data_IF_111052656577
#
_entry.id   IF_111052656577
#
_cell.length_a   1.000
_cell.length_b   1.000
_cell.length_c   1.000
_cell.angle_alpha   90.00
_cell.angle_beta   90.00
_cell.angle_gamma   90.00
#
_symmetry.space_group_name_H-M   'P 1'
#
loop_
_entity.id
_entity.type
_entity.pdbx_description
1 polymer ?
#
# COMPACT_ATOMS: atom_id res chain seq x y z
N UNK A 1 -0.17 11.55 24.27
CA UNK A 1 -0.24 12.74 24.10
C UNK A 1 -0.47 14.11 24.42
N UNK A 2 -1.76 14.18 23.45
CA UNK A 2 -3.16 14.77 23.42
C UNK A 2 -3.68 15.08 25.03
N UNK A 3 -3.85 13.98 25.46
CA UNK A 3 -5.07 13.80 26.67
C UNK A 3 -3.68 14.53 27.84
N UNK A 4 -2.54 14.65 28.05
CA UNK A 4 -1.49 14.64 28.88
C UNK A 4 -1.56 16.21 28.43
N UNK A 5 -1.26 16.67 28.10
CA UNK A 5 -0.71 18.43 27.10
C UNK A 5 -2.04 18.83 26.78
N UNK A 6 -2.73 18.49 26.55
CA UNK A 6 -3.84 19.01 25.86
C UNK A 6 -3.74 19.82 23.85
N UNK A 7 -4.41 19.66 22.67
CA UNK A 7 -4.30 19.69 21.93
C UNK A 7 -3.78 20.93 21.42
N UNK A 8 -4.59 22.10 22.70
CA UNK A 8 -3.60 23.69 22.24
C UNK A 8 -2.29 23.42 22.47
N UNK A 9 -1.90 22.88 23.33
CA UNK A 9 -0.11 23.02 23.97
C UNK A 9 0.59 22.04 22.65
N UNK A 10 0.00 21.19 22.64
CA UNK A 10 0.71 20.22 21.33
C UNK A 10 0.75 21.00 19.61
N UNK A 11 -0.46 21.90 18.91
CA UNK A 11 -0.87 22.91 18.27
C UNK A 11 0.50 23.63 18.37
N UNK A 12 0.39 24.72 19.79
CA UNK A 12 1.26 25.70 19.94
C UNK A 12 2.77 25.35 19.57
N UNK A 13 3.24 23.80 20.29
CA UNK A 13 4.93 23.49 20.19
C UNK A 13 4.76 23.09 19.04
N UNK A 14 4.21 22.50 18.29
CA UNK A 14 4.07 22.33 16.59
C UNK A 14 4.48 23.55 15.47
N UNK A 15 3.52 24.69 15.87
CA UNK A 15 3.72 25.57 14.80
C UNK A 15 4.79 26.76 15.68
N UNK A 16 5.06 26.74 17.14
CA UNK A 16 6.25 27.82 17.30
C UNK A 16 7.67 26.94 17.66
N UNK A 17 7.72 25.93 17.86
CA UNK A 17 8.75 25.21 18.02
C UNK A 17 8.85 23.99 17.31
N UNK A 18 8.98 23.79 16.33
CA UNK A 18 8.66 22.51 15.84
C UNK A 18 10.11 21.63 15.72
N UNK A 19 11.45 22.00 15.84
CA UNK A 19 12.40 21.49 16.35
C UNK A 19 12.61 20.40 17.49
N UNK A 20 11.85 21.22 18.61
CA UNK A 20 11.40 20.48 19.76
C UNK A 20 10.28 19.32 19.60
N UNK A 21 9.32 19.73 18.91
CA UNK A 21 8.40 18.34 18.61
C UNK A 21 9.23 17.51 18.06
N UNK A 22 9.77 17.61 16.89
CA UNK A 22 10.47 16.80 16.24
C UNK A 22 11.32 15.68 17.23
N UNK A 23 12.23 16.66 17.68
CA UNK A 23 12.86 15.88 19.17
C UNK A 23 12.43 15.15 20.03
N UNK A 24 11.27 15.31 20.30
CA UNK A 24 10.14 14.67 21.62
C UNK A 24 9.31 13.48 20.68
N UNK A 25 8.81 14.16 20.02
CA UNK A 25 8.44 12.49 18.65
C UNK A 25 9.61 11.31 18.06
N UNK A 26 10.88 11.94 18.32
CA UNK A 26 11.81 10.90 18.21
C UNK A 26 12.67 9.98 18.95
N UNK A 27 12.10 10.89 20.24
CA UNK A 27 12.51 10.17 21.54
C UNK A 27 11.34 8.98 22.05
N UNK A 28 10.17 9.93 21.14
CA UNK A 28 9.18 8.76 21.82
C UNK A 28 9.53 7.61 20.74
N UNK A 29 9.46 7.67 19.31
CA UNK A 29 9.89 6.87 18.37
C UNK A 29 11.38 5.64 19.21
N UNK A 30 12.11 6.12 19.36
CA UNK A 30 13.44 5.33 19.91
C UNK A 30 13.03 4.56 20.88
N UNK A 31 12.30 5.23 21.92
CA UNK A 31 11.57 4.33 23.23
C UNK A 31 10.77 2.80 22.68
N UNK A 32 9.75 3.45 21.88
CA UNK A 32 8.84 2.34 21.41
C UNK A 32 9.10 1.33 20.78
N UNK A 33 10.63 1.33 20.06
CA UNK A 33 11.18 0.46 19.96
C UNK A 33 12.05 -0.67 20.68
N UNK A 34 11.67 -0.03 21.67
CA UNK A 34 12.87 -0.81 22.89
C UNK A 34 12.16 -0.87 24.09
N UNK A 35 10.90 -0.98 23.79
CA UNK A 35 9.88 -1.29 25.11
C UNK A 35 9.54 -2.72 24.91
N UNK A 36 9.74 -2.97 26.38
CA UNK A 36 9.87 -4.76 26.56
C UNK A 36 8.50 -4.69 27.70
N UNK A 37 7.64 -5.80 27.57
CA UNK A 37 6.89 -6.07 28.67
C UNK A 37 7.54 -6.41 29.95
N UNK A 38 6.67 -6.29 31.17
CA UNK A 38 6.77 -6.32 32.75
C UNK A 38 8.71 -5.93 32.54
N UNK A 39 9.16 -4.50 32.03
CA UNK A 39 10.11 -3.94 32.54
C UNK A 39 9.77 -3.43 33.94
N UNK A 40 10.64 -3.83 34.82
CA UNK A 40 10.40 -3.17 36.29
C UNK A 40 10.93 -1.32 36.67
N UNK A 41 11.61 -1.62 35.11
CA UNK A 41 11.30 0.54 35.54
C UNK A 41 10.61 1.18 34.46
N UNK A 42 10.52 2.44 35.40
CA UNK A 42 9.49 3.73 33.96
C UNK A 42 10.74 4.09 32.73
N UNK A 43 9.75 3.62 31.70
CA UNK A 43 10.21 4.44 30.66
C UNK A 43 10.35 6.22 30.98
N UNK A 44 11.11 6.78 30.47
CA UNK A 44 11.88 8.15 30.91
C UNK A 44 11.06 8.55 29.55
N UNK A 45 10.82 9.76 28.93
CA UNK A 45 10.59 10.59 27.70
C UNK A 45 10.94 11.75 27.83
N UNK A 46 11.82 12.53 27.22
CA UNK A 46 11.67 13.62 27.37
C UNK A 46 10.85 14.72 26.64
N UNK A 47 10.58 15.75 27.70
CA UNK A 47 9.30 16.22 26.90
C UNK A 47 10.39 18.17 27.08
N UNK A 48 9.59 18.92 25.99
CA UNK A 48 10.38 20.43 25.83
C UNK A 48 9.83 21.03 26.96
N UNK A 49 10.97 21.73 27.23
CA UNK A 49 10.51 22.84 28.55
C UNK A 49 9.37 24.05 27.92
N UNK A 50 9.44 24.16 26.88
CA UNK A 50 8.57 25.15 26.17
C UNK A 50 6.85 24.58 26.23
N UNK A 51 6.62 23.11 25.78
CA UNK A 51 5.65 21.90 25.83
C UNK A 51 4.91 22.21 27.90
N UNK A 52 6.13 21.78 28.10
CA UNK A 52 5.66 22.25 29.94
C UNK A 52 4.69 23.60 30.05
N UNK A 53 5.79 24.01 29.94
CA UNK A 53 5.21 26.07 30.46
C UNK A 53 3.94 26.44 29.39
N UNK A 54 3.64 26.12 28.20
CA UNK A 54 2.36 26.12 27.15
C UNK A 54 1.11 25.75 27.94
N UNK A 55 1.52 24.28 28.36
CA UNK A 55 0.63 23.01 29.16
C UNK A 55 0.20 23.98 30.37
N UNK A 56 1.18 24.68 31.23
CA UNK A 56 1.00 24.89 32.64
C UNK A 56 -0.20 26.15 32.32
N UNK A 57 0.22 26.79 31.37
CA UNK A 57 -0.22 28.23 30.93
C UNK A 57 -1.52 27.65 31.00
N UNK A 58 -1.67 26.95 29.99
CA UNK A 58 -3.33 26.66 29.46
C UNK A 58 -4.28 26.24 30.53
N UNK A 59 -3.93 24.97 31.36
CA UNK A 59 -4.68 24.80 32.45
C UNK A 59 -4.52 25.38 33.66
N UNK A 60 -3.93 26.09 34.07
CA UNK A 60 -3.65 27.58 35.02
C UNK A 60 -2.91 26.09 36.73
N UNK A 61 -2.46 25.15 35.63
CA UNK A 61 -1.95 24.40 37.39
C UNK A 61 -0.61 23.75 36.55
N UNK A 62 0.11 23.09 37.80
CA UNK A 62 1.50 22.77 37.67
C UNK A 62 0.74 21.20 36.38
N UNK A 63 1.84 20.64 35.60
CA UNK A 63 1.68 19.91 34.80
C UNK A 63 1.85 18.79 35.67
N UNK A 64 2.53 18.41 36.69
CA UNK A 64 2.61 17.47 37.80
C UNK A 64 0.90 17.58 38.87
N UNK A 65 0.38 18.12 38.76
CA UNK A 65 -0.54 18.22 39.59
C UNK A 65 -1.98 17.93 38.51
N UNK A 66 -1.78 18.64 37.21
CA UNK A 66 -2.61 17.67 36.24
C UNK A 66 -2.60 16.19 36.15
N UNK A 67 -1.21 15.50 35.99
CA UNK A 67 -1.08 14.23 35.75
C UNK A 67 -1.46 13.57 36.46
N UNK A 68 -1.13 14.06 37.51
CA UNK A 68 -1.95 13.33 39.22
C UNK A 68 -3.73 13.53 39.05
N UNK A 69 -4.62 14.57 38.28
CA UNK A 69 -5.71 14.41 38.42
C UNK A 69 -6.33 13.30 37.19
N UNK A 70 -5.35 13.10 35.98
CA UNK A 70 -5.64 12.26 34.91
C UNK A 70 -5.75 10.68 35.61
N UNK A 71 -6.70 10.17 34.77
CA UNK A 71 -6.97 8.43 34.70
C UNK A 71 -5.60 7.56 34.95
N UNK A 72 -4.18 8.43 34.49
CA UNK A 72 -3.22 7.64 34.75
C UNK A 72 -2.58 8.06 36.24
N UNK A 73 -3.22 8.69 36.95
CA UNK A 73 -2.68 8.67 38.78
C UNK A 73 -1.21 8.90 38.73
N UNK A 74 -0.63 7.77 39.64
CA UNK A 74 1.03 8.14 39.89
C UNK A 74 1.84 7.32 38.93
N UNK A 75 1.42 6.70 37.80
CA UNK A 75 1.99 6.05 36.67
C UNK A 75 2.61 7.19 35.82
N UNK A 76 2.00 8.02 35.60
CA UNK A 76 2.80 8.98 34.64
C UNK A 76 2.93 10.22 35.41
N UNK A 77 4.49 10.79 35.48
CA UNK A 77 5.26 11.32 36.60
C UNK A 77 5.98 12.55 35.55
N UNK A 78 6.01 13.61 36.19
CA UNK A 78 7.54 14.53 35.70
C UNK A 78 8.48 14.47 36.44
N UNK A 79 9.71 14.11 35.57
CA UNK A 79 11.09 14.11 36.71
C UNK A 79 11.83 15.11 36.41
N UNK A 80 12.61 16.10 36.83
CA UNK A 80 12.86 17.47 36.87
C UNK A 80 12.26 18.37 35.88
N UNK A 81 13.30 18.72 35.52
CA UNK A 81 12.64 20.02 34.09
C UNK A 81 11.79 19.68 32.71
N UNK A 82 12.64 18.36 32.39
CA UNK A 82 12.11 18.15 30.92
C UNK A 82 11.93 16.32 30.91
N UNK A 83 11.43 15.72 31.73
CA UNK A 83 11.37 14.54 31.96
C UNK A 83 9.69 14.00 32.09
N UNK A 84 9.41 12.96 31.55
CA UNK A 84 8.00 12.16 31.66
C UNK A 84 8.10 10.61 31.95
N UNK A 85 8.33 10.32 33.49
CA UNK A 85 8.43 9.12 34.12
C UNK A 85 6.81 8.24 32.95
N UNK A 86 6.59 7.12 32.98
CA UNK A 86 5.70 6.64 32.46
C UNK A 86 5.50 4.91 32.69
N UNK A 87 5.38 4.49 33.72
CA UNK A 87 4.65 3.21 34.14
C UNK A 87 5.02 2.70 33.18
N UNK A 88 5.30 1.06 32.64
CA UNK A 88 5.60 -0.02 31.87
C UNK A 88 3.73 -0.35 31.79
N UNK A 89 2.94 -0.54 32.58
CA UNK A 89 1.83 -0.68 31.84
C UNK A 89 1.18 0.47 31.63
N UNK A 90 1.27 1.35 31.43
CA UNK A 90 0.62 2.50 30.93
C UNK A 90 1.06 2.82 29.76
N UNK A 91 2.54 2.59 29.48
CA UNK A 91 2.91 2.31 27.56
C UNK A 91 2.39 0.98 27.23
N UNK A 92 2.67 -0.09 27.82
CA UNK A 92 2.07 -1.00 27.11
C UNK A 92 0.39 -0.94 27.16
N UNK A 93 -0.46 -0.09 27.67
CA UNK A 93 -2.30 0.14 27.32
C UNK A 93 -2.00 1.22 26.05
N UNK A 94 -0.97 1.71 25.80
CA UNK A 94 -1.02 3.43 24.71
C UNK A 94 -0.94 2.06 22.95
N UNK A 95 -0.21 0.87 23.65
CA UNK A 95 -0.15 0.48 21.83
C UNK A 95 -0.88 -1.20 22.26
N UNK A 96 -1.77 -1.57 23.41
CA UNK A 96 -2.23 -3.00 23.29
C UNK A 96 -3.26 -2.58 21.49
N UNK A 97 -4.20 -1.79 21.89
CA UNK A 97 -4.91 -1.48 20.70
C UNK A 97 -4.50 -1.83 19.11
N UNK A 98 -3.17 -0.84 19.28
CA UNK A 98 -2.94 -1.22 17.80
C UNK A 98 -2.13 -2.45 17.08
N UNK A 99 -1.14 -3.26 18.55
CA UNK A 99 -0.92 -4.26 18.29
C UNK A 99 -1.81 -5.25 17.86
N UNK A 100 -2.87 -5.34 19.07
CA UNK A 100 -3.65 -6.35 18.79
C UNK A 100 -4.80 -6.26 17.49
N UNK A 101 -4.71 -5.10 16.79
CA UNK A 101 -4.82 -4.94 15.67
C UNK A 101 -4.65 -5.52 14.89
N UNK A 102 -3.42 -5.48 14.29
CA UNK A 102 -2.24 -6.12 13.97
C UNK A 102 -2.10 -7.24 13.70
N UNK A 103 -2.12 -7.93 15.07
CA UNK A 103 -1.87 -9.49 15.37
C UNK A 103 -3.59 -10.29 14.83
N UNK A 104 -4.34 -9.70 14.86
CA UNK A 104 -5.53 -10.24 14.55
C UNK A 104 -6.01 -10.28 12.84
N UNK A 105 -5.56 -8.90 12.49
CA UNK A 105 -5.23 -8.89 11.40
C UNK A 105 -4.28 -10.26 10.49
N UNK A 106 -3.10 -10.45 11.20
CA UNK A 106 -1.89 -11.56 10.67
C UNK A 106 -2.49 -13.14 11.12
N UNK A 107 -3.51 -13.26 11.93
CA UNK A 107 -4.07 -14.62 11.91
C UNK A 107 -5.22 -14.52 11.33
N UNK A 108 -5.87 -13.53 10.88
CA UNK A 108 -6.83 -13.67 9.46
C UNK A 108 -6.37 -14.42 8.02
N UNK A 109 -5.19 -14.06 7.63
CA UNK A 109 -4.38 -14.06 6.93
C UNK A 109 -3.72 -15.02 6.91
N UNK A 110 -3.14 -16.01 8.02
CA UNK A 110 -3.04 -16.90 8.51
C UNK A 110 -3.79 -18.42 8.19
N UNK A 111 -5.34 -17.53 7.96
CA UNK A 111 -6.37 -19.10 8.41
C UNK A 111 -6.63 -19.00 6.62
N UNK A 112 -5.91 -18.57 6.03
CA UNK A 112 -6.30 -18.95 4.55
C UNK A 112 -5.49 -20.18 3.97
N UNK A 113 -6.41 -20.75 2.58
CA UNK A 113 -5.59 -22.11 2.10
C UNK A 113 -4.15 -21.70 1.91
N UNK A 114 -4.14 -20.40 1.06
CA UNK A 114 -2.47 -20.54 0.48
C UNK A 114 -1.23 -19.70 1.70
N UNK A 115 -2.13 -19.76 2.79
CA UNK A 115 -0.91 -19.82 4.12
C UNK A 115 -0.74 -20.83 4.73
N UNK A 116 -1.11 -22.18 4.58
CA UNK A 116 -1.06 -22.91 5.06
C UNK A 116 0.63 -23.41 5.30
N UNK A 117 1.41 -23.63 4.59
CA UNK A 117 2.70 -24.14 4.40
C UNK A 117 3.52 -22.95 4.98
N UNK A 118 3.54 -21.61 4.83
CA UNK A 118 4.25 -20.61 5.43
C UNK A 118 4.70 -20.81 6.71
N UNK A 119 5.95 -21.15 6.84
CA UNK A 119 6.62 -21.63 8.23
C UNK A 119 7.13 -20.45 8.90
N UNK A 120 7.20 -19.09 8.06
CA UNK A 120 8.20 -17.83 8.63
C UNK A 120 7.66 -17.06 8.60
N UNK A 121 8.03 -15.93 9.49
CA UNK A 121 7.63 -14.54 9.22
C UNK A 121 8.94 -13.92 9.16
N UNK A 122 9.12 -12.84 8.25
CA UNK A 122 9.99 -11.71 8.59
C UNK A 122 9.27 -10.66 8.74
N UNK A 123 9.58 -10.15 9.96
CA UNK A 123 9.42 -9.04 11.03
C UNK A 123 9.90 -7.76 10.47
N UNK A 124 9.81 -6.77 9.49
CA UNK A 124 10.07 -5.69 8.90
C UNK A 124 9.81 -4.29 9.96
N UNK A 125 10.23 -3.13 9.49
CA UNK A 125 9.53 -1.89 10.26
C UNK A 125 10.40 -1.09 11.39
N UNK A 126 10.01 -0.43 11.94
CA UNK A 126 10.96 0.59 13.00
C UNK A 126 10.37 -0.17 14.45
N UNK A 127 8.41 -0.72 14.24
CA UNK A 127 8.05 -0.96 15.34
C UNK A 127 8.22 -3.03 15.67
N UNK A 128 8.85 -3.45 15.20
CA UNK A 128 9.49 -4.86 14.74
C UNK A 128 10.40 -5.14 15.63
N UNK A 129 11.19 -3.97 15.70
CA UNK A 129 12.25 -3.57 16.78
C UNK A 129 12.04 -4.28 18.16
N UNK A 130 10.38 -3.60 18.67
CA UNK A 130 10.47 -3.88 20.09
C UNK A 130 9.71 -5.21 20.18
N UNK A 131 10.60 -6.01 21.33
CA UNK A 131 10.56 -6.70 22.50
C UNK A 131 9.07 -7.21 22.33
N UNK A 132 7.86 -6.00 22.76
CA UNK A 132 6.78 -6.00 23.15
C UNK A 132 6.16 -6.91 21.51
N UNK A 133 6.44 -5.89 21.03
CA UNK A 133 5.77 -6.38 19.43
C UNK A 133 6.05 -7.95 19.45
N UNK A 134 7.13 -7.95 19.12
CA UNK A 134 8.00 -9.66 19.03
C UNK A 134 7.25 -10.17 19.46
N UNK A 135 6.94 -10.28 21.08
CA UNK A 135 6.24 -11.44 22.06
C UNK A 135 4.81 -11.37 21.72
N UNK A 136 3.81 -10.54 21.33
CA UNK A 136 2.70 -10.48 20.82
C UNK A 136 2.59 -11.18 19.83
N UNK A 137 3.12 -11.16 18.82
CA UNK A 137 3.18 -12.38 17.51
C UNK A 137 3.47 -13.57 18.32
N UNK A 138 4.55 -13.49 18.73
CA UNK A 138 4.76 -14.93 18.75
C UNK A 138 3.70 -15.78 19.64
N UNK A 139 3.21 -14.97 20.66
CA UNK A 139 1.79 -15.80 21.22
C UNK A 139 0.94 -15.71 20.54
N UNK A 140 0.12 -15.33 19.97
CA UNK A 140 -0.77 -15.50 18.91
C UNK A 140 -0.76 -16.43 17.63
N UNK A 141 0.59 -16.54 17.22
CA UNK A 141 1.38 -17.45 15.77
C UNK A 141 1.72 -18.37 16.81
N UNK A 142 1.57 -18.79 17.02
CA UNK A 142 2.64 -19.98 17.55
C UNK A 142 2.86 -20.99 17.02
N UNK A 143 4.04 -21.47 16.57
CA UNK A 143 4.34 -22.88 15.56
C UNK A 143 5.36 -21.70 13.63
N UNK A 144 4.96 -20.37 14.19
CA UNK A 144 5.85 -19.83 13.02
C UNK A 144 6.96 -19.42 13.15
N UNK A 145 8.22 -19.26 12.69
CA UNK A 145 9.51 -19.25 13.34
C UNK A 145 9.13 -17.51 12.87
N UNK A 146 9.58 -16.59 14.01
CA UNK A 146 9.79 -14.89 13.80
C UNK A 146 11.41 -14.58 13.36
N UNK A 147 11.60 -13.84 12.71
CA UNK A 147 12.69 -13.24 12.32
C UNK A 147 12.62 -11.95 12.14
N UNK A 148 13.87 -11.43 12.61
CA UNK A 148 13.85 -10.11 12.72
C UNK A 148 15.26 -9.40 12.05
N UNK A 149 15.59 -8.85 11.53
CA UNK A 149 16.45 -8.24 10.60
C UNK A 149 16.97 -7.67 11.50
N UNK A 150 18.59 -7.85 11.40
CA UNK A 150 19.12 -6.42 12.25
C UNK A 150 18.53 -4.95 11.43
N UNK A 151 18.63 -3.79 12.13
CA UNK A 151 17.96 -2.79 11.77
C UNK A 151 16.61 -2.79 11.45
N UNK A 152 15.63 -3.77 11.33
CA UNK A 152 14.45 -4.02 10.60
C UNK A 152 13.74 -2.71 10.60
N UNK A 153 13.98 -1.40 11.01
CA UNK A 153 13.36 -0.39 10.32
C UNK A 153 14.09 0.44 9.06
N UNK A 154 15.16 -0.36 8.75
CA UNK A 154 16.01 -0.37 7.39
C UNK A 154 15.78 -1.07 6.40
N UNK A 155 14.93 -2.32 7.02
CA UNK A 155 15.38 -3.96 6.14
C UNK A 155 14.54 -3.43 5.09
N UNK A 156 13.22 -2.45 4.63
CA UNK A 156 12.60 -1.98 3.27
C UNK A 156 13.84 -0.96 2.52
N UNK A 157 14.12 -0.55 3.16
CA UNK A 157 15.38 0.66 2.26
C UNK A 157 16.26 -0.45 1.60
N UNK A 158 16.80 -0.68 2.32
CA UNK A 158 18.19 -2.16 1.88
C UNK A 158 17.51 -2.91 1.02
N UNK A 159 16.49 -3.31 1.24
CA UNK A 159 15.94 -4.40 0.38
C UNK A 159 15.90 -3.18 -0.90
N UNK A 160 15.09 -2.04 -1.36
CA UNK A 160 14.98 -1.10 -2.57
C UNK A 160 16.09 -0.90 -2.86
N UNK A 161 17.23 -0.95 -2.15
CA UNK A 161 18.37 -0.24 -2.76
C UNK A 161 19.44 -1.93 -3.29
N UNK A 162 18.93 -2.58 -2.98
CA UNK A 162 19.52 -3.92 -3.70
C UNK A 162 19.05 -4.55 -4.50
N UNK A 163 17.45 -4.40 -4.87
CA UNK A 163 16.33 -4.16 -6.18
C UNK A 163 16.84 -3.15 -7.30
N UNK A 164 17.63 -2.33 -6.73
CA UNK A 164 18.02 -1.17 -7.78
C UNK A 164 18.82 -1.49 -8.41
N UNK A 165 20.59 -2.46 -7.61
CA UNK A 165 21.53 -2.62 -7.99
C UNK A 165 21.11 -4.29 -9.07
N UNK A 166 20.42 -4.92 -8.83
CA UNK A 166 20.03 -5.99 -8.81
C UNK A 166 18.38 -6.62 -9.04
N UNK A 167 17.63 -6.11 -9.90
CA UNK A 167 16.03 -6.55 -10.24
C UNK A 167 15.84 -7.59 -10.68
N UNK A 168 16.87 -8.36 -11.06
CA UNK A 168 16.35 -9.99 -11.48
C UNK A 168 16.72 -10.17 -9.99
N UNK A 169 16.58 -10.05 -9.14
CA UNK A 169 16.64 -10.56 -7.86
C UNK A 169 15.11 -11.54 -7.93
N UNK A 170 13.82 -10.48 -8.38
CA UNK A 170 12.64 -11.01 -8.22
C UNK A 170 11.73 -11.90 -9.30
N UNK A 171 11.85 -13.00 -9.46
CA UNK A 171 11.28 -14.16 -9.79
C UNK A 171 9.98 -13.78 -10.64
N UNK A 172 8.77 -13.78 -9.76
CA UNK A 172 7.77 -13.25 -10.16
C UNK A 172 6.95 -12.56 -9.12
N UNK A 173 5.75 -12.24 -9.65
CA UNK A 173 4.72 -11.46 -9.05
C UNK A 173 3.19 -12.05 -8.57
N UNK A 174 2.39 -12.18 -8.15
CA UNK A 174 1.06 -12.16 -8.18
C UNK A 174 0.44 -11.02 -7.96
N UNK A 175 -0.70 -10.70 -9.21
CA UNK A 175 -1.36 -9.52 -9.61
C UNK A 175 -2.11 -9.53 -8.92
N UNK A 176 -2.34 -8.33 -8.18
CA UNK A 176 -3.79 -7.64 -7.50
C UNK A 176 -4.89 -7.00 -8.03
N UNK A 177 -4.87 -7.11 -9.45
CA UNK A 177 -5.42 -6.79 -9.93
C UNK A 177 -5.98 -7.59 -11.50
N UNK A 178 -6.37 -7.85 -12.33
CA UNK A 178 -6.82 -8.02 -13.68
C UNK A 178 -6.52 -6.44 -14.67
N UNK A 179 -5.88 -6.71 -15.71
CA UNK A 179 -5.58 -5.86 -16.30
C UNK A 179 -6.00 -6.55 -17.68
N UNK A 180 -6.26 -4.87 -18.72
CA UNK A 180 -6.68 -5.58 -19.91
C UNK A 180 -7.11 -4.51 -20.18
N UNK A 181 -7.40 -4.41 -21.82
CA UNK A 181 -8.25 -3.08 -22.74
C UNK A 181 -9.70 -3.30 -23.20
N UNK A 182 -10.19 -1.93 -23.25
CA UNK A 182 -11.36 -2.54 -23.79
C UNK A 182 -11.55 -2.50 -25.35
N UNK A 183 -12.06 -3.24 -26.04
CA UNK A 183 -12.24 -3.62 -27.49
C UNK A 183 -13.69 -3.61 -27.74
N UNK A 184 -13.64 -3.59 -28.97
CA UNK A 184 -15.11 -3.69 -29.76
C UNK A 184 -14.84 -5.29 -30.56
N UNK A 185 -15.99 -6.25 -30.24
CA UNK A 185 -15.68 -7.64 -30.97
C UNK A 185 -16.90 -7.40 -31.78
N UNK A 186 -16.65 -8.39 -32.81
CA UNK A 186 -17.96 -8.74 -33.61
C UNK A 186 -19.27 -9.37 -32.55
N UNK A 187 -20.27 -9.01 -33.02
CA UNK A 187 -21.15 -9.60 -32.21
C UNK A 187 -21.53 -11.08 -32.37
N UNK A 188 -22.06 -11.86 -31.24
CA UNK A 188 -21.98 -13.70 -31.54
C UNK A 188 -23.00 -13.76 -30.44
N UNK A 189 -24.68 -14.23 -30.95
CA UNK A 189 -25.12 -14.35 -30.31
C UNK A 189 -24.99 -15.37 -29.89
N UNK A 190 -24.01 -16.59 -29.74
CA UNK A 190 -23.94 -17.65 -28.55
C UNK A 190 -23.05 -17.02 -27.08
N UNK A 191 -22.58 -16.18 -27.16
CA UNK A 191 -21.56 -15.41 -26.20
C UNK A 191 -21.86 -13.75 -26.05
N UNK A 192 -22.44 -13.30 -26.90
CA UNK A 192 -23.08 -11.72 -26.61
C UNK A 192 -24.47 -11.39 -26.04
N UNK A 193 -24.96 -10.67 -25.16
CA UNK A 193 -26.24 -10.48 -24.67
C UNK A 193 -26.49 -9.53 -25.90
N UNK A 194 -27.82 -9.94 -26.81
CA UNK A 194 -28.41 -8.94 -28.08
C UNK A 194 -28.76 -7.41 -27.67
N UNK A 195 -29.15 -7.21 -26.46
CA UNK A 195 -28.71 -6.10 -25.92
C UNK A 195 -27.98 -4.91 -25.95
N UNK A 196 -26.43 -5.89 -26.22
CA UNK A 196 -25.03 -5.05 -26.00
C UNK A 196 -25.09 -5.01 -27.54
N UNK A 197 -25.71 -5.30 -28.65
CA UNK A 197 -25.19 -5.62 -29.90
C UNK A 197 -25.60 -3.76 -30.43
N UNK A 198 -24.49 -3.19 -30.79
CA UNK A 198 -24.51 -1.93 -31.61
C UNK A 198 -24.23 -2.37 -33.37
N UNK A 199 -24.97 -1.39 -34.34
CA UNK A 199 -24.69 -1.16 -35.12
C UNK A 199 -23.80 -0.31 -35.58
N UNK A 200 -22.54 -0.93 -36.87
CA UNK A 200 -21.74 0.16 -37.22
C UNK A 200 -21.01 -0.03 -38.44
N UNK A 201 -21.84 0.70 -39.39
CA UNK A 201 -21.87 0.53 -40.78
C UNK A 201 -21.61 -0.94 -41.50
N UNK A 202 -23.25 -1.43 -40.92
CA UNK A 202 -23.88 -2.30 -41.02
C UNK A 202 -22.89 -3.82 -40.49
N UNK A 203 -22.54 -3.48 -39.75
CA UNK A 203 -21.44 -4.79 -38.68
C UNK A 203 -21.91 -4.65 -37.21
N UNK A 204 -22.24 -5.47 -36.85
CA UNK A 204 -23.38 -5.58 -35.42
C UNK A 204 -21.86 -6.06 -34.70
N UNK A 205 -21.83 -4.98 -33.69
CA UNK A 205 -20.40 -5.35 -32.77
C UNK A 205 -21.44 -5.65 -31.55
N UNK A 206 -20.15 -5.44 -30.55
CA UNK A 206 -20.20 -5.42 -29.17
C UNK A 206 -19.26 -4.56 -28.63
N UNK A 207 -19.15 -3.09 -28.40
CA UNK A 207 -18.59 -2.25 -27.94
C UNK A 207 -18.16 -2.51 -25.92
N UNK A 208 -16.83 -2.05 -25.81
CA UNK A 208 -16.46 -2.25 -23.96
C UNK A 208 -16.21 -3.61 -23.70
N UNK A 209 -15.84 -4.48 -24.51
CA UNK A 209 -15.50 -5.81 -24.27
C UNK A 209 -13.78 -5.54 -23.13
N UNK A 210 -13.73 -6.62 -22.19
CA UNK A 210 -12.46 -6.55 -21.56
C UNK A 210 -11.60 -7.71 -22.01
N UNK A 211 -10.61 -7.03 -22.67
CA UNK A 211 -9.66 -8.29 -23.17
C UNK A 211 -8.76 -8.13 -21.91
N UNK A 212 -8.99 -9.54 -21.30
CA UNK A 212 -7.68 -9.42 -20.30
C UNK A 212 -7.05 -9.82 -20.86
N UNK A 213 -5.64 -9.27 -20.65
CA UNK A 213 -3.92 -9.79 -20.33
C UNK A 213 -3.39 -10.21 -19.17
N UNK A 214 -3.87 -10.47 -18.01
CA UNK A 214 -3.23 -10.99 -16.70
C UNK A 214 -4.29 -10.66 -15.75
N UNK A 215 -4.81 -12.03 -14.71
CA UNK A 215 -5.92 -11.95 -14.34
C UNK A 215 -5.11 -11.48 -12.78
N UNK A 216 -6.34 -11.33 -11.43
CA UNK A 216 -6.38 -11.08 -10.47
C UNK A 216 -5.63 -12.30 -9.72
N UNK A 217 -4.90 -12.71 -8.77
CA UNK A 217 -4.27 -13.52 -8.44
C UNK A 217 -3.28 -14.35 -9.36
N UNK A 218 -3.00 -13.62 -10.60
CA UNK A 218 -2.07 -14.95 -11.10
C UNK A 218 -0.56 -14.54 -11.13
N UNK A 219 -0.18 -15.22 -11.34
CA UNK A 219 1.81 -15.23 -10.55
C UNK A 219 2.06 -15.05 -12.21
N UNK A 220 2.73 -13.86 -12.80
CA UNK A 220 3.58 -13.44 -13.44
C UNK A 220 5.03 -13.32 -13.26
N UNK A 221 5.50 -13.87 -14.08
CA UNK A 221 7.12 -14.46 -13.83
C UNK A 221 7.55 -12.58 -14.63
N UNK A 222 8.95 -12.41 -14.11
CA UNK A 222 9.35 -11.02 -13.69
C UNK A 222 10.57 -11.10 -16.11
N UNK A 223 9.56 -9.52 -15.91
CA UNK A 223 9.78 -9.44 -17.34
C UNK A 223 9.29 -10.01 -18.69
N UNK A 224 8.26 -10.72 -18.09
CA UNK A 224 6.75 -11.26 -18.97
C UNK A 224 6.25 -10.14 -19.66
N UNK A 225 6.08 -10.50 -20.82
CA UNK A 225 5.29 -9.84 -21.89
C UNK A 225 3.72 -10.61 -21.84
N UNK A 226 2.40 -10.19 -22.02
CA UNK A 226 1.00 -10.39 -23.14
C UNK A 226 1.11 -9.85 -24.38
N UNK A 227 1.25 -10.41 -25.05
CA UNK A 227 0.51 -9.56 -26.30
C UNK A 227 -0.88 -9.95 -26.81
N UNK A 228 -1.86 -9.19 -27.09
CA UNK A 228 -2.67 -9.48 -28.68
C UNK A 228 -2.93 -8.37 -29.63
N UNK A 229 -3.31 -9.06 -30.69
CA UNK A 229 -3.55 -8.20 -31.49
C UNK A 229 -4.73 -7.75 -31.68
N UNK A 230 -5.24 -6.69 -32.26
CA UNK A 230 -6.50 -5.72 -32.85
C UNK A 230 -6.48 -5.22 -33.68
N UNK A 231 -7.74 -5.23 -34.40
CA UNK A 231 -7.99 -4.26 -35.49
C UNK A 231 -8.86 -3.06 -35.04
N UNK A 232 -8.31 -1.96 -36.36
CA UNK A 232 -9.05 -0.82 -35.70
C UNK A 232 -10.22 -1.03 -36.47
N UNK A 233 -11.42 -0.03 -35.91
CA UNK A 233 -12.70 0.24 -36.47
C UNK A 233 -12.78 1.18 -37.04
N UNK A 234 -11.87 2.32 -37.02
CA UNK A 234 -12.10 3.73 -36.85
C UNK A 234 -10.68 4.36 -37.05
N UNK A 235 -10.73 5.49 -38.44
CA UNK A 235 -9.18 6.00 -38.52
C UNK A 235 -8.31 6.51 -37.38
N UNK A 236 -9.01 6.51 -36.09
CA UNK A 236 -8.19 6.67 -34.77
C UNK A 236 -8.55 5.73 -33.80
N UNK A 237 -7.63 4.84 -33.70
CA UNK A 237 -8.01 3.82 -32.25
C UNK A 237 -7.17 4.33 -31.29
N UNK A 238 -8.46 4.31 -30.25
CA UNK A 238 -8.42 4.51 -28.88
C UNK A 238 -8.36 3.62 -28.12
N UNK A 239 -7.11 2.77 -27.43
CA UNK A 239 -6.74 1.52 -26.62
C UNK A 239 -7.00 2.68 -25.21
N UNK A 240 -7.79 2.06 -24.34
CA UNK A 240 -8.23 2.24 -22.76
C UNK A 240 -7.84 1.04 -22.09
N UNK A 241 -6.82 1.66 -21.08
CA UNK A 241 -6.08 0.71 -20.14
C UNK A 241 -6.88 0.78 -18.66
N UNK A 242 -7.80 -0.70 -18.16
CA UNK A 242 -8.54 -0.55 -17.50
C UNK A 242 -7.81 -2.12 -16.76
N UNK A 243 -8.38 -1.66 -15.39
CA UNK A 243 -7.86 -2.28 -14.05
C UNK A 243 -9.20 -2.93 -13.26
N UNK A 244 -9.37 -4.05 -12.95
CA UNK A 244 -10.16 -4.34 -11.52
C UNK A 244 -10.01 -5.78 -10.84
N UNK A 245 -10.76 -5.63 -9.53
CA UNK A 245 -10.35 -6.55 -8.44
C UNK A 245 -11.74 -8.06 -9.01
N UNK A 246 -11.86 -7.84 -9.75
CA UNK A 246 -13.00 -8.94 -10.81
C UNK A 246 -11.91 -9.60 -11.63
N UNK A 247 -11.66 -10.89 -11.35
CA UNK A 247 -11.08 -11.90 -11.70
C UNK A 247 -10.95 -12.30 -13.35
N UNK A 248 -12.50 -12.31 -13.78
CA UNK A 248 -12.84 -12.41 -15.10
C UNK A 248 -14.11 -11.83 -15.36
N UNK A 249 -13.40 -10.24 -15.37
CA UNK A 249 -14.14 -9.42 -16.22
C UNK A 249 -15.04 -9.89 -17.61
N UNK A 250 -15.91 -9.06 -17.80
CA UNK A 250 -16.72 -9.54 -19.42
C UNK A 250 -16.88 -7.63 -20.30
N UNK A 251 -16.45 -6.83 -19.39
CA UNK A 251 -16.75 -5.41 -19.80
C UNK A 251 -15.92 -3.99 -18.74
N UNK A 252 -15.43 -3.26 -19.89
CA UNK A 252 -14.58 -2.27 -19.00
C UNK A 252 -15.77 -1.10 -18.81
N UNK A 253 -17.09 -1.81 -18.91
CA UNK A 253 -18.27 -0.72 -18.06
C UNK A 253 -18.91 -1.88 -16.55
N UNK A 254 -18.01 -2.64 -16.43
CA UNK A 254 -18.27 -3.80 -15.66
C UNK A 254 -18.14 -3.07 -13.87
N UNK A 255 -18.96 -2.94 -12.90
CA UNK A 255 -18.94 -2.36 -11.82
C UNK A 255 -17.10 -3.00 -11.32
N UNK A 256 -15.91 -1.80 -10.41
CA UNK A 256 -14.84 -1.96 -9.99
C UNK A 256 -13.85 -2.20 -11.37
N UNK A 257 -14.03 -1.96 -12.98
CA UNK A 257 -12.85 -1.33 -13.44
C UNK A 257 -12.88 0.09 -13.22
N UNK A 258 -11.85 0.34 -13.85
CA UNK A 258 -11.18 1.59 -13.41
C UNK A 258 -10.16 1.83 -14.57
N UNK A 259 -10.83 3.04 -15.40
CA UNK A 259 -9.36 3.50 -16.63
C UNK A 259 -8.01 3.93 -16.11
N UNK A 260 -7.32 3.68 -16.42
CA UNK A 260 -5.71 3.58 -15.82
C UNK A 260 -5.22 4.65 -16.91
N UNK A 261 -5.66 4.64 -18.17
CA UNK A 261 -5.20 5.78 -19.40
C UNK A 261 -5.70 5.23 -20.45
N UNK A 262 -5.10 6.28 -21.19
CA UNK A 262 -5.59 5.72 -23.02
C UNK A 262 -4.07 5.77 -23.79
N UNK A 263 -4.31 5.28 -24.64
CA UNK A 263 -3.02 5.25 -25.36
C UNK A 263 -3.89 5.97 -26.78
N UNK A 264 -3.49 7.07 -27.52
CA UNK A 264 -4.20 7.25 -28.95
C UNK A 264 -3.20 7.00 -30.25
N UNK A 265 -4.06 6.45 -31.60
CA UNK A 265 -3.00 6.38 -32.40
C UNK A 265 -3.94 6.51 -33.64
N UNK A 266 -3.64 7.37 -34.37
CA UNK A 266 -3.81 7.41 -35.77
C UNK A 266 -3.57 6.31 -36.92
N UNK A 267 -4.48 6.04 -37.71
CA UNK A 267 -4.43 4.52 -38.19
C UNK A 267 -3.94 4.69 -40.04
N UNK A 268 -3.85 3.98 -40.59
CA UNK A 268 -3.18 4.86 -42.10
C UNK A 268 -4.53 4.70 -42.97
N UNK A 269 -4.43 6.47 -43.76
CA UNK A 269 -6.13 6.23 -44.44
C UNK A 269 -5.45 5.40 -45.70
N UNK A 270 -4.28 5.01 -46.27
CA UNK A 270 -4.19 4.19 -47.42
C UNK A 270 -4.00 2.75 -47.41
N UNK A 271 -4.48 2.57 -46.24
CA UNK A 271 -4.50 0.99 -46.19
C UNK A 271 -5.97 0.57 -45.52
N UNK A 272 -6.49 -0.31 -45.54
CA UNK A 272 -8.04 -1.34 -45.12
C UNK A 272 -7.75 -1.43 -43.60
N UNK A 273 -8.98 -1.21 -42.94
CA UNK A 273 -8.84 -1.04 -41.12
C UNK A 273 -8.50 -2.14 -41.02
N UNK A 274 -9.40 -2.84 -41.23
CA UNK A 274 -9.06 -4.76 -41.42
C UNK A 274 -7.56 -5.11 -41.89
N UNK A 275 -7.20 -4.59 -42.41
CA UNK A 275 -5.52 -4.85 -42.44
C UNK A 275 -4.36 -4.19 -41.67
N UNK A 276 -5.09 -3.24 -41.22
CA UNK A 276 -3.90 -2.76 -40.00
C UNK A 276 -4.19 -2.79 -38.61
N UNK A 277 -3.00 -3.99 -38.45
CA UNK A 277 -3.02 -5.27 -37.22
C UNK A 277 -2.41 -4.05 -36.03
N UNK A 278 -3.10 -3.99 -34.98
CA UNK A 278 -2.33 -3.29 -33.79
C UNK A 278 -1.83 -4.21 -32.99
N UNK A 279 -0.85 -4.28 -32.62
CA UNK A 279 -0.39 -4.91 -31.51
C UNK A 279 -0.08 -4.61 -30.30
N UNK A 280 -0.83 -4.92 -29.00
CA UNK A 280 -0.58 -4.40 -27.93
C UNK A 280 -0.02 -5.19 -26.87
N UNK A 281 0.95 -4.83 -26.34
CA UNK A 281 1.56 -5.41 -25.06
C UNK A 281 2.03 -4.93 -24.03
N UNK A 282 1.76 -5.72 -23.18
CA UNK A 282 1.78 -5.64 -21.55
C UNK A 282 3.02 -6.16 -21.17
N UNK A 283 3.65 -5.11 -20.52
CA UNK A 283 5.14 -5.75 -20.16
C UNK A 283 4.88 -5.34 -18.25
N UNK A 284 5.55 -6.48 -17.66
CA UNK A 284 5.72 -6.91 -16.72
C UNK A 284 7.20 -7.23 -15.84
N UNK A 285 7.70 -5.50 -16.11
CA UNK A 285 9.11 -6.37 -15.68
C UNK A 285 9.45 -5.42 -14.45
N UNK A 286 9.03 -4.50 -13.97
CA UNK A 286 9.66 -3.84 -12.94
C UNK A 286 8.54 -3.04 -11.58
N UNK A 287 8.72 -2.14 -11.35
CA UNK A 287 7.89 -1.56 -9.95
C UNK A 287 6.24 -0.79 -10.88
N UNK A 288 6.54 -0.65 -12.63
CA UNK A 288 6.10 -0.70 -13.70
C UNK A 288 4.96 -1.63 -14.39
N UNK A 289 3.95 -1.15 -14.77
CA UNK A 289 3.19 -1.87 -16.04
C UNK A 289 3.64 -0.78 -16.93
N UNK A 290 4.08 -1.50 -17.90
CA UNK A 290 4.35 -1.18 -19.46
C UNK A 290 3.68 -1.04 -20.05
N UNK A 291 2.67 -0.67 -21.16
CA UNK A 291 2.05 -1.30 -22.38
C UNK A 291 2.29 -0.23 -23.58
N UNK A 292 2.72 -1.25 -24.54
CA UNK A 292 3.18 -1.07 -25.96
C UNK A 292 1.97 -1.03 -26.81
N UNK A 293 1.47 -0.32 -27.96
CA UNK A 293 0.65 -0.49 -28.82
C UNK A 293 1.47 -0.03 -29.91
N UNK A 294 1.75 -1.07 -31.13
CA UNK A 294 2.39 -1.01 -32.14
C UNK A 294 2.10 -1.09 -33.44
N UNK A 295 1.76 0.01 -34.81
CA UNK A 295 1.06 -0.55 -35.72
C UNK A 295 1.87 -1.27 -36.62
N UNK A 296 1.34 -1.84 -37.54
CA UNK A 296 1.79 -2.93 -38.62
C UNK A 296 2.94 -1.44 -39.43
N UNK A 297 2.41 -0.38 -39.45
CA UNK A 297 3.57 0.93 -40.38
C UNK A 297 4.19 1.43 -39.20
N UNK A 298 4.39 1.01 -38.81
CA UNK A 298 5.88 1.09 -37.35
C UNK A 298 5.47 2.44 -36.73
N UNK A 299 4.33 2.31 -36.63
CA UNK A 299 3.84 3.43 -35.34
C UNK A 299 3.68 2.99 -34.09
N UNK A 300 4.77 3.59 -33.02
CA UNK A 300 4.92 3.28 -31.91
C UNK A 300 4.39 3.89 -30.82
N UNK A 301 3.57 3.73 -30.01
CA UNK A 301 3.19 4.67 -28.32
C UNK A 301 3.03 3.70 -27.09
N UNK A 302 3.48 4.43 -26.37
CA UNK A 302 3.77 3.78 -24.72
C UNK A 302 3.15 4.22 -23.99
N UNK A 303 2.42 3.44 -22.87
CA UNK A 303 1.61 4.01 -21.36
C UNK A 303 2.73 3.66 -20.97
N UNK A 304 3.24 4.39 -19.55
CA UNK A 304 3.80 3.83 -18.39
C UNK A 304 3.34 3.78 -16.93
N UNK A 305 2.49 3.02 -16.22
CA UNK A 305 1.78 3.33 -15.35
C UNK A 305 2.26 2.29 -13.94
N UNK A 306 2.40 3.70 -12.58
CA UNK A 306 3.17 3.09 -11.25
C UNK A 306 2.69 1.58 -11.33
N UNK A 307 2.89 0.63 -10.97
CA UNK A 307 1.74 -0.36 -10.24
C UNK A 307 2.05 0.08 -8.29
N UNK A 308 1.66 0.89 -8.30
CA UNK A 308 1.37 1.00 -7.25
C UNK A 308 0.22 0.62 -6.08
N UNK A 309 0.47 -0.40 -4.95
CA UNK A 309 -0.24 -0.93 -4.10
C UNK A 309 -1.76 -0.17 -3.90
#
# INVERSE_FOLDING_TARGET
MTEIFGSVAITALQSNEMYDYFDMIRDFEVKKRKFELNSQSDITFRIPVALKEITERHFHQSLSDRLASLKYGKQVVTRGRDKLGVDSSIMQSWFTDPVSKTVNHMSSVFKEERMKDVGLIVLVGGFAESPYVQQMIKEELPGKQLIIPGEAGLAVLKGAVMFGHKPDIMSSRVMDYTYGVGISNIFDEKIHPVERREDINGIWIVLNCFQIFVRFNQEVQFDSKVTHLSYPVTKRSKIGIFRTKDRDPEYTTDPGCEQLGVIEMDNDEQIPLEEQETKTTFMFGDTELRVVCETLTGKVDTLTLALTK
#
